data_IF_143756592445
#
_entry.id   IF_143756592445
#
_cell.length_a   1.000
_cell.length_b   1.000
_cell.length_c   1.000
_cell.angle_alpha   90.00
_cell.angle_beta   90.00
_cell.angle_gamma   90.00
#
_symmetry.space_group_name_H-M   'P 1'
#
loop_
_entity.id
_entity.type
_entity.pdbx_description
1 polymer ?
#
# COMPACT_ATOMS: atom_id res chain seq x y z
N UNK A 1 -30.07 -11.28 -7.89
CA UNK A 1 -30.19 -10.48 -8.72
C UNK A 1 -30.61 -11.92 -10.05
N UNK A 2 -31.16 -11.79 -10.81
CA UNK A 2 -32.00 -12.60 -11.39
C UNK A 2 -31.02 -13.13 -12.54
N UNK A 3 -30.64 -14.36 -12.64
CA UNK A 3 -29.72 -15.07 -13.85
C UNK A 3 -29.95 -14.75 -15.01
N UNK A 4 -31.17 -14.77 -15.45
CA UNK A 4 -31.82 -14.73 -16.74
C UNK A 4 -31.89 -13.15 -17.10
N UNK A 5 -31.52 -11.94 -16.56
CA UNK A 5 -30.81 -11.53 -16.93
C UNK A 5 -29.69 -10.74 -16.90
N UNK A 6 -28.60 -11.52 -16.14
CA UNK A 6 -27.21 -11.67 -16.27
C UNK A 6 -26.92 -12.40 -17.39
N UNK A 7 -27.36 -13.51 -17.77
CA UNK A 7 -27.22 -13.93 -18.64
C UNK A 7 -27.43 -12.95 -20.18
N UNK A 8 -28.55 -12.51 -19.65
CA UNK A 8 -28.27 -11.48 -21.78
C UNK A 8 -27.64 -10.09 -20.93
N UNK A 9 -27.26 -9.77 -19.90
CA UNK A 9 -26.47 -8.42 -19.92
C UNK A 9 -24.77 -8.77 -20.34
N UNK A 10 -24.07 -9.91 -20.00
CA UNK A 10 -22.82 -10.52 -20.36
C UNK A 10 -22.82 -10.77 -22.13
N UNK A 11 -23.88 -11.78 -21.86
CA UNK A 11 -23.77 -11.63 -23.94
C UNK A 11 -24.21 -10.75 -24.87
N UNK A 12 -24.61 -9.86 -24.46
CA UNK A 12 -25.11 -8.39 -24.62
C UNK A 12 -23.57 -7.61 -24.80
N UNK A 13 -22.78 -7.88 -23.63
CA UNK A 13 -21.80 -6.61 -23.04
C UNK A 13 -20.68 -7.34 -24.26
N UNK A 14 -20.60 -8.78 -24.78
CA UNK A 14 -19.78 -9.45 -25.36
C UNK A 14 -19.78 -9.52 -27.02
N UNK A 15 -21.05 -8.73 -27.44
CA UNK A 15 -21.17 -8.88 -29.06
C UNK A 15 -21.93 -10.16 -28.88
N UNK A 16 -21.99 -10.98 -28.30
CA UNK A 16 -22.53 -12.54 -28.79
C UNK A 16 -23.87 -12.53 -29.07
N UNK A 17 -24.15 -13.54 -29.78
CA UNK A 17 -25.65 -13.95 -31.14
C UNK A 17 -26.06 -14.96 -30.00
N UNK A 18 -27.20 -15.02 -30.08
CA UNK A 18 -28.08 -15.91 -29.43
C UNK A 18 -27.79 -17.50 -29.45
N UNK A 19 -27.36 -17.91 -30.95
CA UNK A 19 -26.74 -18.45 -32.01
C UNK A 19 -25.65 -19.25 -31.53
N UNK A 20 -24.50 -18.08 -31.36
CA UNK A 20 -23.03 -18.03 -30.98
C UNK A 20 -22.96 -19.20 -29.74
N UNK A 21 -23.67 -18.71 -28.85
CA UNK A 21 -23.54 -18.89 -27.55
C UNK A 21 -24.28 -20.76 -27.26
N UNK A 22 -25.81 -20.53 -28.39
CA UNK A 22 -26.24 -21.82 -28.43
C UNK A 22 -25.52 -23.19 -28.72
N UNK A 23 -24.52 -22.41 -29.96
CA UNK A 23 -23.27 -23.50 -30.69
C UNK A 23 -22.54 -24.06 -29.62
N UNK A 24 -22.13 -22.88 -28.73
CA UNK A 24 -21.24 -23.47 -27.92
C UNK A 24 -21.16 -24.03 -27.04
N UNK A 25 -22.39 -23.69 -25.99
CA UNK A 25 -22.86 -24.67 -25.21
C UNK A 25 -23.73 -25.94 -25.51
N UNK A 26 -23.74 -25.73 -26.63
CA UNK A 26 -24.72 -27.64 -27.30
C UNK A 26 -25.70 -27.49 -27.26
N UNK A 27 -26.57 -26.31 -27.65
CA UNK A 27 -28.19 -26.31 -27.20
C UNK A 27 -28.96 -24.97 -28.45
N UNK A 28 -29.75 -25.07 -28.57
CA UNK A 28 -30.59 -24.23 -29.63
C UNK A 28 -30.74 -22.78 -29.37
N UNK A 29 -30.88 -21.62 -30.62
CA UNK A 29 -30.82 -20.25 -29.69
C UNK A 29 -32.12 -20.26 -28.83
N UNK A 30 -32.93 -21.22 -29.21
CA UNK A 30 -34.53 -20.98 -28.45
C UNK A 30 -34.40 -21.32 -27.44
N UNK A 31 -33.84 -22.05 -26.44
CA UNK A 31 -33.12 -22.31 -25.18
C UNK A 31 -32.60 -21.50 -24.69
N UNK A 32 -31.32 -20.56 -25.33
CA UNK A 32 -30.79 -20.04 -24.84
C UNK A 32 -31.79 -18.24 -24.45
N UNK A 33 -32.40 -18.44 -25.53
CA UNK A 33 -33.76 -17.06 -24.74
C UNK A 33 -34.29 -17.68 -23.70
N UNK A 34 -35.17 -18.97 -24.25
CA UNK A 34 -35.99 -19.64 -22.74
C UNK A 34 -35.10 -18.89 -21.35
N UNK A 35 -33.96 -19.14 -21.30
CA UNK A 35 -32.91 -19.41 -20.25
C UNK A 35 -32.77 -17.61 -19.68
N UNK A 36 -32.71 -16.18 -20.92
CA UNK A 36 -32.71 -14.99 -20.90
C UNK A 36 -34.00 -14.31 -20.47
N UNK A 37 -35.32 -15.20 -20.92
CA UNK A 37 -36.26 -14.83 -20.29
C UNK A 37 -36.78 -15.36 -19.50
N UNK A 38 -36.04 -16.49 -17.88
CA UNK A 38 -36.73 -16.86 -16.93
C UNK A 38 -37.56 -17.93 -17.37
N UNK A 39 -37.60 -18.73 -17.92
CA UNK A 39 -38.95 -19.75 -18.52
C UNK A 39 -37.95 -20.99 -17.95
N UNK A 40 -37.00 -21.29 -18.34
CA UNK A 40 -36.09 -22.27 -17.56
C UNK A 40 -35.21 -22.06 -16.65
N UNK A 41 -35.47 -22.36 -15.10
CA UNK A 41 -34.84 -22.54 -14.33
C UNK A 41 -33.79 -23.11 -13.82
N UNK A 42 -34.21 -24.14 -14.26
CA UNK A 42 -33.16 -25.28 -13.91
C UNK A 42 -32.44 -26.06 -14.98
N UNK A 43 -30.92 -25.11 -15.18
CA UNK A 43 -30.17 -25.94 -16.23
C UNK A 43 -28.89 -26.84 -15.76
N UNK A 44 -28.85 -27.77 -16.62
CA UNK A 44 -27.64 -28.77 -16.15
C UNK A 44 -25.72 -28.14 -15.90
N UNK A 45 -25.45 -28.92 -14.85
CA UNK A 45 -24.33 -28.34 -14.75
C UNK A 45 -23.12 -28.32 -15.75
N UNK A 46 -23.19 -29.08 -16.40
CA UNK A 46 -22.57 -29.13 -17.74
C UNK A 46 -22.64 -28.02 -18.54
N UNK A 47 -23.66 -27.11 -18.68
CA UNK A 47 -24.51 -26.55 -19.12
C UNK A 47 -23.95 -25.10 -18.67
N UNK A 48 -24.18 -24.95 -17.24
CA UNK A 48 -23.76 -23.58 -16.86
C UNK A 48 -22.44 -23.32 -16.69
N UNK A 49 -21.57 -24.77 -16.92
CA UNK A 49 -19.61 -24.49 -16.75
C UNK A 49 -19.64 -23.84 -18.14
N UNK A 50 -19.99 -24.37 -19.11
CA UNK A 50 -20.25 -24.10 -20.69
C UNK A 50 -20.73 -22.40 -21.05
N UNK A 51 -21.84 -22.68 -20.16
CA UNK A 51 -22.76 -21.11 -20.33
C UNK A 51 -21.26 -19.62 -19.56
N UNK A 52 -20.97 -20.07 -18.40
CA UNK A 52 -19.83 -19.22 -17.68
C UNK A 52 -18.90 -18.96 -18.41
N UNK A 53 -17.67 -19.91 -19.47
CA UNK A 53 -17.32 -20.13 -19.69
C UNK A 53 -17.23 -18.55 -21.33
N UNK A 54 -17.88 -18.99 -22.28
CA UNK A 54 -18.55 -18.32 -23.30
C UNK A 54 -18.88 -16.93 -22.67
N UNK A 55 -19.52 -16.67 -21.56
CA UNK A 55 -19.64 -15.46 -21.12
C UNK A 55 -18.73 -14.79 -20.37
N UNK A 56 -17.27 -15.77 -19.92
CA UNK A 56 -16.45 -15.04 -19.10
C UNK A 56 -16.82 -14.78 -17.74
N UNK A 57 -17.66 -15.31 -17.17
CA UNK A 57 -17.91 -15.09 -15.75
C UNK A 57 -17.37 -16.80 -14.96
N UNK A 58 -17.50 -16.69 -13.64
CA UNK A 58 -17.23 -17.96 -13.29
C UNK A 58 -19.05 -18.89 -13.09
N UNK A 59 -19.01 -20.19 -12.85
CA UNK A 59 -20.17 -20.71 -12.99
C UNK A 59 -21.18 -20.18 -11.84
N UNK A 60 -20.01 -20.08 -10.24
CA UNK A 60 -20.93 -19.59 -9.27
C UNK A 60 -21.40 -18.30 -9.44
N UNK A 61 -20.84 -17.13 -9.92
CA UNK A 61 -21.16 -16.38 -10.37
C UNK A 61 -22.44 -15.93 -11.09
N UNK A 62 -22.67 -16.51 -11.98
CA UNK A 62 -23.66 -16.71 -13.32
C UNK A 62 -24.62 -17.40 -12.37
N UNK A 63 -25.21 -18.32 -11.31
CA UNK A 63 -26.13 -18.42 -10.94
C UNK A 63 -26.55 -17.86 -9.18
N UNK A 64 -25.54 -16.79 -9.51
CA UNK A 64 -25.64 -15.71 -7.81
C UNK A 64 -25.60 -16.13 -6.58
N UNK A 65 -24.48 -17.83 -6.72
CA UNK A 65 -23.66 -17.92 -5.08
C UNK A 65 -22.27 -17.29 -5.59
N UNK A 66 -22.57 -16.47 -4.67
CA UNK A 66 -21.32 -15.58 -3.93
C UNK A 66 -20.43 -16.99 -3.09
N UNK A 67 -19.33 -17.41 -3.62
CA UNK A 67 -19.23 -18.74 -2.08
C UNK A 67 -19.04 -17.16 -0.80
N UNK A 68 -19.80 -17.74 0.25
CA UNK A 68 -19.35 -17.12 1.44
C UNK A 68 -17.89 -17.32 1.72
N UNK A 69 -17.20 -16.54 1.99
CA UNK A 69 -15.78 -16.95 2.59
C UNK A 69 -15.82 -17.79 3.56
N UNK A 70 -15.22 -18.86 2.89
CA UNK A 70 -14.87 -20.42 3.30
C UNK A 70 -14.40 -19.86 4.68
N UNK A 71 -14.50 -21.10 5.95
CA UNK A 71 -13.84 -20.74 6.82
C UNK A 71 -12.51 -21.24 6.85
N UNK A 72 -12.00 -21.80 5.74
CA UNK A 72 -10.78 -22.24 5.31
C UNK A 72 -10.11 -20.89 5.20
N UNK A 73 -10.68 -19.71 4.41
CA UNK A 73 -10.35 -18.61 3.17
C UNK A 73 -9.02 -17.74 4.96
N UNK A 74 -8.12 -17.90 4.87
CA UNK A 74 -7.39 -17.40 6.14
C UNK A 74 -7.66 -15.41 6.19
N UNK A 75 -8.85 -15.11 4.78
CA UNK A 75 -9.18 -13.62 4.67
C UNK A 75 -10.68 -13.54 5.42
N UNK A 76 -11.44 -14.44 5.97
CA UNK A 76 -12.45 -14.91 6.43
C UNK A 76 -12.37 -14.85 7.87
N UNK A 77 -11.36 -14.86 8.29
CA UNK A 77 -11.47 -14.59 10.09
C UNK A 77 -11.87 -12.96 10.14
N UNK A 78 -11.90 -12.90 11.06
CA UNK A 78 -13.02 -11.89 11.80
C UNK A 78 -11.44 -10.71 12.03
N UNK A 79 -10.39 -11.50 12.33
CA UNK A 79 -9.19 -10.12 12.92
C UNK A 79 -8.07 -10.09 11.45
N UNK A 80 -8.75 -10.80 10.23
CA UNK A 80 -8.02 -10.61 9.03
C UNK A 80 -8.50 -9.33 7.96
N UNK A 81 -7.76 -8.30 7.58
CA UNK A 81 -8.21 -7.32 7.33
C UNK A 81 -7.15 -7.24 6.00
N UNK A 82 -7.83 -6.88 4.91
CA UNK A 82 -7.04 -6.88 3.74
C UNK A 82 -6.47 -5.41 3.48
N UNK A 83 -4.99 -5.89 2.93
CA UNK A 83 -4.27 -4.86 3.31
C UNK A 83 -4.04 -3.79 2.29
N UNK A 84 -4.94 -2.82 2.41
CA UNK A 84 -4.57 -1.86 1.08
C UNK A 84 -3.11 -1.27 1.11
N UNK A 85 -2.70 -1.12 -0.10
CA UNK A 85 -1.09 -0.61 -0.07
C UNK A 85 -0.97 0.76 -0.92
N UNK A 86 -0.65 1.89 -0.51
CA UNK A 86 0.03 3.33 -1.15
C UNK A 86 1.80 3.10 -1.36
N UNK A 87 2.35 3.99 -2.27
CA UNK A 87 3.73 3.87 -2.74
C UNK A 87 4.17 5.14 -2.53
N UNK A 88 5.15 5.18 -1.68
CA UNK A 88 5.74 6.20 -1.14
C UNK A 88 7.33 6.42 -1.38
N UNK A 89 8.06 7.70 -2.50
CA UNK A 89 9.12 7.74 -2.72
C UNK A 89 10.07 7.32 -1.41
N UNK A 90 11.36 6.88 -2.07
CA UNK A 90 12.52 6.47 -1.16
C UNK A 90 13.42 7.29 -1.45
N UNK A 91 13.38 8.40 -0.60
CA UNK A 91 14.64 9.37 -1.42
C UNK A 91 15.51 8.37 -0.01
N UNK A 92 17.06 8.80 -1.43
CA UNK A 92 18.06 7.87 -1.27
C UNK A 92 18.74 9.16 -0.49
N UNK A 93 19.92 9.11 0.31
CA UNK A 93 21.34 10.30 0.43
C UNK A 93 20.85 11.11 -0.38
N UNK A 94 19.80 12.36 0.39
CA UNK A 94 19.47 13.43 0.04
C UNK A 94 21.42 14.48 0.03
N UNK A 95 21.92 14.54 -0.93
CA UNK A 95 22.68 15.08 -0.98
C UNK A 95 22.48 16.85 -1.04
N UNK A 96 22.50 17.52 -0.10
CA UNK A 96 21.80 18.87 -0.06
C UNK A 96 21.77 19.74 -1.47
N UNK A 97 20.74 19.63 -2.03
CA UNK A 97 20.16 21.05 -2.57
C UNK A 97 18.50 21.18 -2.48
N UNK A 98 18.11 21.81 -2.96
CA UNK A 98 16.69 21.82 -3.44
C UNK A 98 16.17 20.13 -3.99
N UNK A 99 15.11 20.28 -3.97
CA UNK A 99 14.67 18.75 -4.51
C UNK A 99 15.25 19.54 -6.49
N UNK A 100 15.80 18.74 -7.37
CA UNK A 100 15.62 19.63 -8.38
C UNK A 100 15.08 18.37 -9.26
N UNK A 101 13.89 18.48 -9.89
CA UNK A 101 13.16 17.56 -10.66
C UNK A 101 13.81 17.53 -11.45
N UNK A 102 15.44 17.39 -11.88
CA UNK A 102 15.80 16.49 -12.96
C UNK A 102 16.43 15.83 -12.43
N UNK A 103 16.59 14.16 -12.79
CA UNK A 103 17.37 13.59 -12.68
C UNK A 103 16.67 12.63 -12.84
N UNK A 104 16.87 11.73 -14.27
CA UNK A 104 16.08 10.30 -14.16
C UNK A 104 16.82 9.47 -13.40
N UNK A 105 17.00 9.04 -12.33
CA UNK A 105 17.30 8.23 -11.50
C UNK A 105 15.87 7.45 -10.96
N UNK A 106 15.72 6.18 -11.53
CA UNK A 106 14.67 5.69 -10.89
C UNK A 106 14.09 5.75 -9.72
N UNK A 107 13.04 6.59 -8.70
CA UNK A 107 12.43 6.90 -7.76
C UNK A 107 12.35 5.58 -7.28
N UNK A 108 12.62 4.65 -6.21
CA UNK A 108 12.44 3.45 -5.66
C UNK A 108 11.05 3.50 -4.61
N UNK A 109 10.02 2.99 -5.18
CA UNK A 109 8.99 3.77 -4.16
C UNK A 109 9.11 2.18 -3.51
N UNK A 110 8.58 2.69 -2.43
CA UNK A 110 8.20 1.56 -1.13
C UNK A 110 6.20 1.59 -1.05
N UNK A 111 6.26 0.13 -1.40
CA UNK A 111 4.87 -0.23 -0.83
C UNK A 111 4.51 -0.18 0.94
N UNK A 112 3.64 0.88 1.25
CA UNK A 112 3.23 0.17 2.86
C UNK A 112 1.21 0.45 2.92
N UNK A 113 1.24 0.33 3.63
CA UNK A 113 -0.20 0.44 3.98
C UNK A 113 -1.09 1.32 3.62
N UNK A 114 -2.47 1.35 3.29
CA UNK A 114 -2.50 2.92 3.62
C UNK A 114 -3.34 3.12 4.29
N UNK A 115 -3.41 4.49 4.60
CA UNK A 115 -3.82 5.16 6.32
C UNK A 115 -2.46 5.61 6.85
N UNK A 116 -0.68 5.51 6.45
CA UNK A 116 0.09 6.38 6.71
C UNK A 116 0.00 7.51 6.62
N UNK A 117 0.07 8.72 7.56
CA UNK A 117 0.13 9.82 6.84
C UNK A 117 1.26 10.29 6.83
N UNK A 118 2.13 9.69 5.71
CA UNK A 118 3.57 10.18 5.47
C UNK A 118 3.77 10.66 3.99
N UNK A 119 4.80 11.50 3.74
CA UNK A 119 4.84 11.91 2.29
C UNK A 119 5.86 11.22 1.71
N UNK A 120 7.26 10.66 2.34
CA UNK A 120 8.02 10.01 1.86
C UNK A 120 8.76 9.23 2.45
N UNK A 121 9.65 8.15 2.74
CA UNK A 121 10.41 7.69 3.55
C UNK A 121 12.17 7.37 3.18
N UNK A 122 12.56 6.97 4.26
CA UNK A 122 14.18 7.00 4.32
C UNK A 122 14.67 5.31 4.64
N UNK A 123 15.70 5.20 3.80
CA UNK A 123 16.79 3.97 4.72
C UNK A 123 17.61 4.56 5.73
N UNK A 124 17.06 3.96 7.02
CA UNK A 124 18.04 4.21 7.73
C UNK A 124 19.42 3.80 7.68
N UNK A 125 20.53 4.29 8.19
CA UNK A 125 21.81 3.91 8.07
C UNK A 125 22.46 3.77 9.92
N UNK A 126 23.22 2.60 9.94
CA UNK A 126 24.13 2.25 11.22
C UNK A 126 22.87 2.21 12.05
N UNK A 127 23.90 2.59 13.96
CA UNK A 127 22.91 1.65 14.93
C UNK A 127 22.32 3.00 15.97
N UNK A 128 22.47 4.29 15.24
CA UNK A 128 22.68 5.53 16.75
C UNK A 128 20.71 5.27 17.12
N UNK A 129 19.91 4.78 16.41
CA UNK A 129 18.90 4.72 16.86
C UNK A 129 17.96 3.70 17.08
N UNK A 130 19.01 2.45 17.48
CA UNK A 130 18.26 1.16 18.01
C UNK A 130 17.80 1.22 19.12
N UNK A 131 17.76 2.04 19.79
CA UNK A 131 16.86 2.29 21.34
C UNK A 131 15.28 2.10 21.25
N UNK A 132 15.40 3.23 20.16
CA UNK A 132 14.29 3.34 19.61
C UNK A 132 13.50 1.97 18.41
N UNK A 133 14.33 0.94 18.22
CA UNK A 133 14.20 0.38 17.37
C UNK A 133 13.97 0.44 16.15
N UNK A 134 14.68 1.30 15.62
CA UNK A 134 14.84 1.66 14.56
C UNK A 134 16.55 1.16 13.62
N UNK A 135 16.43 0.06 13.08
CA UNK A 135 17.96 -0.72 12.98
C UNK A 135 18.28 -0.38 11.82
N UNK A 136 19.98 -0.58 11.12
CA UNK A 136 20.41 0.06 9.97
C UNK A 136 19.38 -1.12 8.80
N UNK A 137 19.04 -0.41 7.88
CA UNK A 137 18.56 -0.72 7.04
C UNK A 137 16.87 -1.05 7.02
N UNK A 138 16.51 -0.45 8.04
CA UNK A 138 14.72 -0.40 8.15
C UNK A 138 14.49 0.92 7.44
N UNK A 139 13.01 0.69 7.06
CA UNK A 139 12.44 2.16 6.09
C UNK A 139 11.62 2.49 7.18
N UNK A 140 12.02 3.86 7.22
CA UNK A 140 11.64 4.98 8.21
C UNK A 140 10.48 6.13 7.41
N UNK A 141 9.18 6.04 7.59
CA UNK A 141 8.40 7.07 6.49
C UNK A 141 8.30 7.81 7.57
N UNK A 142 8.45 9.43 6.73
CA UNK A 142 8.63 11.15 6.98
C UNK A 142 6.94 11.35 7.02
N UNK A 143 6.56 12.09 7.83
CA UNK A 143 5.42 13.21 7.21
C UNK A 143 6.53 14.69 7.51
N UNK A 144 6.43 15.29 6.18
CA UNK A 144 6.95 16.57 6.02
C UNK A 144 6.69 17.37 6.72
N UNK A 145 7.69 17.82 7.20
CA UNK A 145 7.21 19.32 8.27
C UNK A 145 8.69 20.25 8.72
N UNK A 146 8.32 21.59 8.63
CA UNK A 146 9.45 22.17 9.07
C UNK A 146 10.16 22.39 10.28
N UNK A 147 9.37 21.76 11.56
CA UNK A 147 9.51 21.87 12.47
C UNK A 147 8.61 21.11 13.14
N UNK A 148 9.45 20.19 14.56
CA UNK A 148 8.54 18.53 15.38
C UNK A 148 8.58 19.20 16.66
N UNK A 149 7.77 18.39 17.03
CA UNK A 149 7.72 18.62 18.47
C UNK A 149 8.57 18.25 19.64
N UNK A 150 8.93 18.71 20.47
CA UNK A 150 9.70 17.96 21.41
C UNK A 150 9.84 16.41 21.58
N UNK A 151 10.49 15.66 21.80
CA UNK A 151 10.37 14.62 22.21
C UNK A 151 10.06 13.59 20.83
N UNK A 152 9.98 14.18 19.60
CA UNK A 152 9.25 13.33 18.28
C UNK A 152 11.05 12.78 17.88
N UNK A 153 11.17 11.88 16.84
CA UNK A 153 12.30 11.55 16.25
C UNK A 153 11.61 12.06 14.98
N UNK A 154 12.61 12.74 14.17
CA UNK A 154 12.93 13.43 13.06
C UNK A 154 13.93 13.08 12.15
N UNK A 155 13.71 13.14 11.20
CA UNK A 155 15.05 13.45 9.85
C UNK A 155 15.21 14.68 9.87
N UNK A 156 16.58 15.15 9.76
CA UNK A 156 17.01 16.38 10.17
C UNK A 156 18.31 15.98 9.31
N UNK A 157 18.54 17.26 8.79
CA UNK A 157 19.76 17.34 7.40
C UNK A 157 20.83 18.51 8.15
N UNK A 158 22.18 17.67 8.62
CA UNK A 158 23.23 18.27 9.03
C UNK A 158 24.49 18.04 8.25
N UNK A 159 24.58 19.73 7.77
CA UNK A 159 25.83 19.48 7.12
C UNK A 159 25.83 18.61 5.72
N UNK A 160 24.58 18.75 5.39
CA UNK A 160 24.50 17.86 3.78
C UNK A 160 24.28 15.95 4.13
N UNK A 161 24.17 15.22 5.45
CA UNK A 161 23.88 14.61 5.63
C UNK A 161 22.61 14.40 6.58
N UNK A 162 21.59 13.36 5.65
CA UNK A 162 20.45 13.17 6.54
C UNK A 162 20.43 11.81 7.74
N UNK A 163 20.01 12.20 8.90
CA UNK A 163 20.43 11.53 10.22
C UNK A 163 18.46 11.60 10.68
N UNK A 164 18.70 10.57 11.88
CA UNK A 164 17.60 10.20 12.11
C UNK A 164 17.66 10.49 14.12
N UNK A 165 17.33 11.09 14.22
CA UNK A 165 17.49 11.70 15.87
C UNK A 165 15.91 12.19 16.74
N UNK A 166 16.13 11.92 17.83
CA UNK A 166 15.05 12.75 18.83
C UNK A 166 15.47 13.82 18.86
N UNK A 167 14.56 15.07 18.94
CA UNK A 167 14.40 16.39 18.43
C UNK A 167 14.27 16.92 19.85
N UNK A 168 15.01 17.81 20.25
CA UNK A 168 14.66 18.36 21.80
C UNK A 168 14.94 19.74 21.48
N UNK A 169 14.10 20.59 21.99
CA UNK A 169 14.25 22.25 21.90
C UNK A 169 14.59 22.94 23.03
N UNK A 170 15.81 23.07 23.75
CA UNK A 170 15.85 24.57 25.11
C UNK A 170 15.70 25.37 24.96
N UNK A 171 14.80 26.15 25.02
CA UNK A 171 13.70 27.41 24.41
C UNK A 171 14.49 28.42 25.39
N UNK A 172 15.19 27.58 26.88
CA UNK A 172 15.38 28.67 27.66
C UNK A 172 17.09 28.99 27.16
N UNK A 173 17.59 28.14 26.66
CA UNK A 173 19.07 28.52 25.86
C UNK A 173 19.32 28.53 24.43
N UNK A 174 18.08 28.71 24.24
CA UNK A 174 17.85 28.73 22.55
C UNK A 174 18.99 27.56 21.93
N UNK A 175 18.69 26.18 22.25
CA UNK A 175 19.64 24.97 21.57
C UNK A 175 18.85 24.32 21.13
N UNK A 176 18.89 23.89 20.32
CA UNK A 176 18.52 22.19 19.66
C UNK A 176 19.17 21.02 19.96
N UNK A 177 18.61 20.24 20.49
CA UNK A 177 19.60 19.03 20.63
C UNK A 177 18.80 17.99 20.27
N UNK A 178 19.39 16.98 19.71
CA UNK A 178 19.61 15.98 18.26
C UNK A 178 19.77 14.68 19.27
N UNK A 179 19.26 13.99 19.92
CA UNK A 179 19.30 12.91 20.74
C UNK A 179 19.63 11.32 20.17
N UNK A 180 20.54 10.70 19.42
CA UNK A 180 20.63 9.93 19.77
C UNK A 180 19.78 8.59 20.90
N UNK A 181 19.42 7.56 20.05
CA UNK A 181 18.62 6.48 21.37
C UNK A 181 19.42 5.19 21.08
N UNK A 182 20.35 5.47 20.78
CA UNK A 182 21.83 4.39 21.67
C UNK A 182 23.09 4.97 22.01
N UNK A 183 22.88 4.47 23.73
CA UNK A 183 23.73 5.16 24.96
C UNK A 183 25.14 4.86 24.54
N UNK A 184 25.62 4.44 23.39
CA UNK A 184 27.20 4.53 22.87
C UNK A 184 27.38 5.84 21.93
N UNK A 185 26.01 6.25 21.89
CA UNK A 185 26.21 7.89 20.91
C UNK A 185 25.98 8.74 22.00
N UNK A 186 26.81 10.17 21.90
CA UNK A 186 26.48 11.02 22.44
C UNK A 186 25.22 12.44 21.69
N UNK A 187 24.80 12.81 21.88
CA UNK A 187 23.55 14.26 21.65
C UNK A 187 24.67 14.86 21.41
N UNK A 188 23.79 16.27 20.14
CA UNK A 188 24.26 16.75 18.81
C UNK A 188 23.63 18.16 19.90
N UNK A 189 24.18 19.02 20.12
CA UNK A 189 24.15 20.28 20.35
C UNK A 189 24.25 21.24 19.93
N UNK A 190 23.08 22.20 18.77
CA UNK A 190 23.34 23.48 18.61
C UNK A 190 23.22 24.57 18.87
N UNK A 191 23.92 25.51 18.66
CA UNK A 191 23.16 26.93 18.82
C UNK A 191 23.39 28.03 18.29
N UNK A 192 22.76 29.26 18.69
CA UNK A 192 23.36 30.22 17.32
C UNK A 192 23.03 30.02 15.82
N UNK A 193 24.20 30.87 15.61
CA UNK A 193 24.48 30.21 14.38
C UNK A 193 24.67 28.78 13.59
N UNK A 194 25.09 27.98 14.30
CA UNK A 194 25.45 26.55 13.89
C UNK A 194 23.35 26.24 13.69
N UNK A 195 22.54 26.58 14.30
CA UNK A 195 21.05 26.58 13.64
C UNK A 195 21.06 26.91 12.61
N UNK A 196 21.73 27.68 11.79
CA UNK A 196 21.52 27.68 10.17
C UNK A 196 21.90 26.67 9.26
N UNK A 197 22.80 25.66 9.78
CA UNK A 197 23.34 24.45 8.94
C UNK A 197 22.17 23.40 9.40
N UNK A 198 21.24 23.33 10.30
CA UNK A 198 20.47 22.55 10.73
C UNK A 198 18.98 22.18 9.72
N UNK A 199 18.59 21.42 9.20
CA UNK A 199 16.90 21.45 8.13
C UNK A 199 16.46 20.32 8.78
N UNK A 200 15.13 20.43 9.49
CA UNK A 200 14.31 19.51 9.43
C UNK A 200 13.34 18.97 8.40
N UNK A 201 13.27 18.10 7.94
CA UNK A 201 13.16 17.44 6.72
C UNK A 201 11.37 16.99 7.28
N UNK A 202 11.30 16.37 8.41
CA UNK A 202 10.45 16.05 8.80
C UNK A 202 9.41 14.94 10.25
N UNK A 203 8.86 14.37 10.37
CA UNK A 203 8.48 13.39 12.01
C UNK A 203 8.78 12.20 11.24
N UNK A 204 9.57 10.95 11.70
CA UNK A 204 8.80 9.98 11.67
C UNK A 204 7.82 9.44 12.32
N UNK A 205 6.74 8.54 11.35
CA UNK A 205 5.40 8.38 11.53
C UNK A 205 5.68 6.55 11.76
N UNK A 206 6.26 6.19 10.87
CA UNK A 206 6.40 4.64 10.92
C UNK A 206 7.40 3.88 10.61
N UNK A 207 7.83 2.66 10.98
CA UNK A 207 8.73 1.71 10.53
C UNK A 207 8.50 0.75 9.97
N UNK A 208 9.23 0.46 9.08
CA UNK A 208 8.97 -0.74 8.40
C UNK A 208 9.84 -2.07 8.30
N UNK A 209 10.13 -3.00 8.87
CA UNK A 209 11.40 -3.98 9.07
C UNK A 209 10.75 -4.88 8.29
N UNK A 210 12.35 -5.61 7.68
CA UNK A 210 11.76 -6.92 7.05
C UNK A 210 12.58 -7.98 7.68
N UNK A 211 11.44 -8.99 8.07
CA UNK A 211 11.98 -10.13 8.72
C UNK A 211 12.59 -11.46 7.89
N UNK A 212 13.65 -11.05 8.24
CA UNK A 212 15.27 -12.19 7.91
C UNK A 212 15.48 -13.44 8.23
N UNK A 213 15.34 -14.06 7.29
CA UNK A 213 15.45 -15.57 7.87
C UNK A 213 16.91 -15.91 8.75
N UNK A 214 17.08 -15.91 9.64
CA UNK A 214 18.58 -16.82 10.28
C UNK A 214 18.88 -17.60 9.18
#
# INVERSE_FOLDING_TARGET
MDIARKIHELRISRGLTLEDVGDYVGVSKATVLKWESGKIKNMRRDKIVRLAEILGTSPGELIGWTPEPSPSDPLSLPDIFPIRRKAFPLLGDIACGEPTYEEEEHETMVESTEGIDADFCLRAHGDSMTGAQIDDGDVVFIKQMSMVDNGDIAAVVIENETTLKRVDYDLGKAQLILWPENPAYRPLIYQGEQLNRIRILGRAVMIQKIIRKR
#
